data_IF_262280562125
#
_entry.id   IF_262280562125
#
_cell.length_a   1.000
_cell.length_b   1.000
_cell.length_c   1.000
_cell.angle_alpha   90.00
_cell.angle_beta   90.00
_cell.angle_gamma   90.00
#
_symmetry.space_group_name_H-M   'P 1'
#
loop_
_entity.id
_entity.type
_entity.pdbx_description
1 polymer ?
#
# COMPACT_ATOMS: atom_id res chain seq x y z
N UNK A 1 13.30 -21.95 -1.75
CA UNK A 1 13.50 -21.74 -0.66
C UNK A 1 15.05 -22.35 -0.23
N UNK A 2 15.79 -21.51 -0.15
CA UNK A 2 16.97 -22.57 0.80
C UNK A 2 17.43 -21.04 1.67
N UNK A 3 16.67 -21.46 2.59
CA UNK A 3 16.91 -20.49 3.92
C UNK A 3 18.16 -21.10 5.22
N UNK A 4 18.67 -19.73 5.70
CA UNK A 4 19.46 -19.91 6.45
C UNK A 4 19.21 -20.96 7.95
N UNK A 5 18.38 -21.23 7.58
CA UNK A 5 18.10 -22.48 8.87
C UNK A 5 18.47 -23.93 8.50
N UNK A 6 19.00 -23.89 7.81
CA UNK A 6 20.16 -25.59 7.31
C UNK A 6 20.18 -26.28 8.56
N UNK A 7 19.65 -27.28 9.06
CA UNK A 7 20.49 -28.08 10.06
C UNK A 7 18.92 -27.38 11.44
N UNK A 8 17.95 -26.22 11.28
CA UNK A 8 16.79 -25.96 12.15
C UNK A 8 16.18 -27.10 12.56
N UNK A 9 15.87 -27.89 11.34
CA UNK A 9 14.85 -29.42 11.59
C UNK A 9 15.96 -30.42 12.83
N UNK A 10 17.13 -30.17 12.46
CA UNK A 10 18.21 -31.24 13.26
C UNK A 10 17.87 -30.71 14.86
N UNK A 11 18.18 -29.31 14.95
CA UNK A 11 17.91 -29.08 16.18
C UNK A 11 17.12 -28.87 17.49
N UNK A 12 15.59 -29.21 16.52
CA UNK A 12 14.45 -29.16 17.07
C UNK A 12 14.61 -30.65 17.55
N UNK A 13 14.81 -31.40 16.59
CA UNK A 13 14.84 -32.86 17.23
C UNK A 13 15.97 -33.64 18.03
N UNK A 14 16.87 -32.71 17.86
CA UNK A 14 18.39 -33.21 19.09
C UNK A 14 17.43 -32.78 20.46
N UNK A 15 16.63 -31.67 20.52
CA UNK A 15 16.41 -31.09 21.82
C UNK A 15 14.69 -31.84 22.21
N UNK A 16 13.88 -32.30 21.52
CA UNK A 16 12.73 -33.26 21.08
C UNK A 16 12.64 -34.02 20.60
N UNK A 17 13.23 -35.16 21.33
CA UNK A 17 12.78 -36.38 20.25
C UNK A 17 11.44 -37.13 19.74
N UNK A 18 10.44 -36.51 20.41
CA UNK A 18 9.16 -36.54 20.41
C UNK A 18 8.65 -35.97 19.32
N UNK A 19 9.52 -35.01 18.75
CA UNK A 19 8.95 -33.83 17.76
C UNK A 19 8.93 -34.45 16.28
N UNK A 20 7.98 -33.95 15.38
CA UNK A 20 7.87 -34.35 14.31
C UNK A 20 7.64 -33.01 13.14
N UNK A 21 8.64 -33.52 12.52
CA UNK A 21 8.28 -32.54 11.20
C UNK A 21 7.70 -32.52 10.23
N UNK A 22 6.54 -32.15 9.95
CA UNK A 22 6.03 -32.06 8.48
C UNK A 22 6.22 -31.10 7.48
N UNK A 23 6.09 -31.39 6.32
CA UNK A 23 6.83 -30.77 5.09
C UNK A 23 5.46 -29.82 4.77
N UNK A 24 5.83 -28.52 5.25
CA UNK A 24 4.85 -27.65 4.31
C UNK A 24 4.47 -27.33 2.73
N UNK A 25 3.49 -27.82 2.08
CA UNK A 25 3.54 -27.26 0.77
C UNK A 25 3.07 -26.54 -0.12
N UNK A 26 2.70 -25.65 1.01
CA UNK A 26 2.53 -24.32 0.78
C UNK A 26 2.40 -23.53 -0.52
N UNK A 27 4.02 -23.46 -0.79
CA UNK A 27 4.89 -22.97 -1.82
C UNK A 27 4.30 -23.68 -3.09
N UNK A 28 4.19 -24.99 -2.97
CA UNK A 28 4.26 -25.55 -4.41
C UNK A 28 2.64 -25.54 -4.87
N UNK A 29 1.44 -25.74 -4.13
CA UNK A 29 0.30 -25.39 -4.05
C UNK A 29 0.00 -23.71 -4.61
N UNK A 30 0.69 -22.60 -3.70
CA UNK A 30 0.94 -21.61 -4.65
C UNK A 30 1.58 -21.70 -5.82
N UNK A 31 2.24 -22.09 -6.58
CA UNK A 31 3.11 -22.46 -7.84
C UNK A 31 1.90 -22.90 -8.76
N UNK A 32 1.37 -24.13 -7.97
CA UNK A 32 0.14 -24.73 -9.10
C UNK A 32 -0.71 -23.64 -9.11
N UNK A 33 -1.18 -23.59 -7.94
CA UNK A 33 -2.84 -22.45 -8.28
C UNK A 33 -2.91 -21.07 -9.25
N UNK A 34 -1.37 -20.63 -9.13
CA UNK A 34 -0.51 -19.86 -10.00
C UNK A 34 -0.82 -19.92 -11.39
N UNK A 35 -0.08 -21.15 -11.59
CA UNK A 35 -0.05 -21.92 -12.72
C UNK A 35 -1.45 -21.82 -13.37
N UNK A 36 -2.43 -22.85 -12.96
CA UNK A 36 -3.91 -23.05 -13.15
C UNK A 36 -4.44 -21.49 -13.35
N UNK A 37 -4.69 -20.36 -12.40
CA UNK A 37 -5.06 -19.48 -12.94
C UNK A 37 -4.65 -18.63 -13.94
N UNK A 38 -3.32 -18.81 -14.56
CA UNK A 38 -2.98 -17.90 -15.71
C UNK A 38 -3.08 -19.01 -16.86
N UNK A 39 -3.90 -20.41 -16.77
CA UNK A 39 -4.74 -20.79 -18.42
C UNK A 39 -6.04 -20.46 -18.21
N UNK A 40 -6.60 -19.98 -17.07
CA UNK A 40 -8.10 -19.62 -17.05
C UNK A 40 -8.13 -17.72 -17.29
N UNK A 41 -9.11 -17.71 -18.69
CA UNK A 41 -9.33 -16.26 -18.57
C UNK A 41 -9.93 -15.44 -18.13
N UNK A 42 -10.73 -15.78 -17.57
CA UNK A 42 -11.46 -14.92 -16.41
C UNK A 42 -10.25 -14.28 -15.59
N UNK A 43 -9.48 -14.93 -15.17
CA UNK A 43 -8.63 -15.08 -13.91
C UNK A 43 -7.49 -13.68 -14.34
N UNK A 44 -6.98 -13.92 -15.99
CA UNK A 44 -6.11 -13.04 -16.25
C UNK A 44 -6.95 -11.82 -16.59
N UNK A 45 -8.21 -11.97 -17.24
CA UNK A 45 -8.79 -11.25 -17.21
C UNK A 45 -9.56 -10.05 -16.10
N UNK A 46 -9.63 -10.67 -14.92
CA UNK A 46 -9.59 -10.16 -13.84
C UNK A 46 -8.00 -9.30 -13.13
N UNK A 47 -7.26 -9.93 -12.94
CA UNK A 47 -5.92 -9.48 -13.14
C UNK A 47 -5.51 -8.33 -13.43
N UNK A 48 -5.64 -8.42 -14.59
CA UNK A 48 -4.91 -7.49 -15.26
C UNK A 48 -6.25 -6.34 -14.84
N UNK A 49 -7.43 -6.23 -15.23
CA UNK A 49 -7.82 -4.92 -14.56
C UNK A 49 -7.70 -4.57 -13.55
N UNK A 50 -7.22 -5.30 -12.35
CA UNK A 50 -6.89 -5.16 -11.12
C UNK A 50 -5.54 -4.18 -10.93
N UNK A 51 -4.55 -5.15 -11.79
CA UNK A 51 -3.58 -4.11 -12.19
C UNK A 51 -3.59 -2.66 -12.81
N UNK A 52 -4.32 -2.47 -14.00
CA UNK A 52 -5.10 -1.32 -14.60
C UNK A 52 -5.29 0.20 -13.18
N UNK A 53 -6.29 -0.98 -12.59
CA UNK A 53 -6.83 0.21 -11.31
C UNK A 53 -5.57 0.22 -10.54
N UNK A 54 -4.94 -0.33 -10.25
CA UNK A 54 -4.05 0.02 -8.85
C UNK A 54 -2.29 0.66 -9.49
N UNK A 55 -2.56 0.85 -10.90
CA UNK A 55 -1.08 1.44 -11.21
C UNK A 55 -2.03 3.02 -11.36
N UNK A 56 -3.31 3.02 -11.34
CA UNK A 56 -4.10 4.24 -12.06
C UNK A 56 -4.04 5.09 -10.32
N UNK A 57 -4.81 4.36 -9.56
CA UNK A 57 -4.37 4.70 -8.32
C UNK A 57 -3.07 5.24 -7.73
N UNK A 58 -1.91 4.77 -8.11
CA UNK A 58 -0.78 4.82 -7.55
C UNK A 58 -0.15 6.05 -8.16
N UNK A 59 -0.54 5.97 -9.16
CA UNK A 59 0.30 7.56 -10.60
C UNK A 59 -1.09 8.29 -10.28
N UNK A 60 -2.03 8.18 -9.35
CA UNK A 60 -2.88 9.59 -9.16
C UNK A 60 -2.32 9.92 -7.67
N UNK A 61 -1.75 9.08 -6.91
CA UNK A 61 -1.49 9.24 -5.44
C UNK A 61 -0.37 10.12 -5.76
N UNK A 62 0.66 9.71 -6.40
CA UNK A 62 2.05 10.29 -6.77
C UNK A 62 1.77 11.95 -7.37
N UNK A 63 0.73 11.80 -8.53
CA UNK A 63 0.66 12.72 -8.85
C UNK A 63 -0.15 14.27 -7.78
N UNK A 64 -1.03 13.52 -6.97
CA UNK A 64 -1.42 14.58 -6.04
C UNK A 64 -0.14 15.04 -5.08
N UNK A 65 0.33 13.98 -4.52
CA UNK A 65 1.68 14.39 -3.87
C UNK A 65 2.71 15.90 -4.16
N UNK A 66 3.36 15.03 -5.99
CA UNK A 66 3.93 16.26 -6.58
C UNK A 66 3.28 17.63 -6.75
N UNK A 67 2.15 17.73 -6.68
CA UNK A 67 0.93 19.12 -7.15
C UNK A 67 1.00 19.35 -5.41
N UNK A 68 0.46 18.57 -4.51
CA UNK A 68 0.60 19.44 -3.18
C UNK A 68 2.33 19.77 -2.62
N UNK A 69 3.48 19.01 -3.25
CA UNK A 69 4.66 19.88 -2.81
C UNK A 69 4.90 21.07 -4.01
N UNK A 70 4.01 21.32 -5.30
CA UNK A 70 4.67 22.46 -5.83
C UNK A 70 3.87 23.61 -5.18
N UNK A 71 2.66 23.28 -5.00
CA UNK A 71 1.61 23.98 -4.31
C UNK A 71 2.19 24.91 -3.03
N UNK A 72 2.57 23.96 -2.24
CA UNK A 72 3.38 24.30 -0.89
C UNK A 72 4.86 25.47 -0.91
N UNK A 73 5.75 25.07 -2.24
CA UNK A 73 6.61 25.64 -2.42
C UNK A 73 6.36 26.98 -3.10
N UNK A 74 5.40 27.14 -3.91
CA UNK A 74 4.89 28.54 -4.30
C UNK A 74 3.95 29.07 -3.45
N UNK A 75 3.36 28.59 -2.30
CA UNK A 75 3.39 29.22 -1.61
C UNK A 75 4.21 30.32 -0.38
N UNK A 76 5.37 29.01 0.20
CA UNK A 76 6.25 29.55 0.66
C UNK A 76 6.70 30.96 0.16
N UNK A 77 7.14 30.94 -1.18
CA UNK A 77 7.69 32.01 -2.29
C UNK A 77 7.00 32.93 -2.19
N UNK A 78 5.82 33.20 -2.19
CA UNK A 78 4.29 33.83 -1.80
C UNK A 78 4.40 34.59 -0.37
N UNK A 79 4.93 33.90 0.60
CA UNK A 79 5.00 33.92 1.85
C UNK A 79 5.98 35.00 1.82
N UNK A 80 7.37 34.39 1.08
CA UNK A 80 8.91 35.62 1.44
C UNK A 80 8.71 36.55 0.91
N UNK A 81 7.93 37.23 -0.79
CA UNK A 81 7.63 38.59 -0.86
C UNK A 81 6.67 39.38 -0.42
N UNK A 82 5.75 38.83 0.78
CA UNK A 82 4.29 39.36 1.34
C UNK A 82 3.49 39.78 0.33
N UNK A 83 3.14 39.02 -0.68
CA UNK A 83 2.33 38.86 -1.55
C UNK A 83 0.88 38.32 -0.34
N UNK A 84 1.20 37.28 0.00
CA UNK A 84 0.06 36.43 1.12
C UNK A 84 0.55 36.88 2.77
N UNK A 85 -0.80 36.83 3.66
CA UNK A 85 -0.31 36.59 4.98
C UNK A 85 -0.73 35.05 5.45
N UNK A 86 0.31 34.95 6.78
CA UNK A 86 -0.07 33.66 7.39
C UNK A 86 -1.13 33.96 8.40
N UNK A 87 -1.62 32.89 8.71
CA UNK A 87 -2.96 32.98 9.51
C UNK A 87 -3.70 31.43 9.85
N UNK A 88 -4.43 31.13 10.32
CA UNK A 88 -4.51 29.83 11.34
C UNK A 88 -6.24 29.70 10.23
N UNK A 89 -5.97 28.82 9.19
CA UNK A 89 -6.98 28.61 8.49
C UNK A 89 -6.80 28.99 7.03
N UNK A 90 -5.60 30.09 6.63
CA UNK A 90 -5.23 30.11 5.13
C UNK A 90 -4.01 29.52 4.87
N UNK A 91 -4.36 29.28 3.08
CA UNK A 91 -3.38 28.88 2.68
C UNK A 91 -2.88 27.21 3.15
N UNK A 92 -4.33 26.21 3.47
CA UNK A 92 -4.43 25.13 3.40
C UNK A 92 -4.76 24.32 2.26
N UNK A 93 -4.21 23.52 1.91
CA UNK A 93 -4.43 22.29 1.11
C UNK A 93 -5.82 21.76 1.29
N UNK A 94 -6.52 21.66 0.11
CA UNK A 94 -8.11 21.36 -0.21
C UNK A 94 -7.87 19.55 0.39
N UNK A 95 -8.28 19.24 1.75
CA UNK A 95 -8.42 18.33 2.13
C UNK A 95 -9.74 17.49 2.17
N UNK A 96 -9.94 16.15 2.42
CA UNK A 96 -11.53 15.94 3.29
C UNK A 96 -11.80 16.81 3.99
N UNK A 97 -12.80 17.48 3.56
CA UNK A 97 -13.77 18.15 4.79
C UNK A 97 -13.70 17.81 5.97
N UNK A 98 -13.14 18.74 7.20
CA UNK A 98 -12.94 18.45 8.05
C UNK A 98 -14.12 17.74 8.63
N UNK A 99 -14.41 16.46 10.17
CA UNK A 99 -15.50 15.78 10.32
C UNK A 99 -16.55 17.33 11.10
N UNK A 100 -15.84 18.56 11.61
CA UNK A 100 -16.80 19.60 12.18
C UNK A 100 -17.41 20.59 11.07
N UNK A 101 -16.94 20.43 9.83
CA UNK A 101 -17.62 20.86 9.12
C UNK A 101 -18.87 20.56 8.07
N UNK A 102 -19.28 18.91 8.44
CA UNK A 102 -19.96 18.31 8.49
C UNK A 102 -21.29 18.70 9.55
N UNK A 103 -21.25 20.04 9.89
CA UNK A 103 -22.59 19.93 10.96
C UNK A 103 -23.69 19.13 10.47
N UNK A 104 -24.18 17.91 10.86
CA UNK A 104 -25.41 17.42 10.46
C UNK A 104 -26.03 17.99 11.70
N UNK A 105 -26.52 18.86 12.05
CA UNK A 105 -27.12 19.94 12.61
C UNK A 105 -28.48 19.86 12.04
N UNK A 106 -29.71 18.85 12.29
CA UNK A 106 -30.98 19.22 12.65
C UNK A 106 -31.62 17.84 13.57
N UNK A 107 -32.14 18.76 14.72
CA UNK A 107 -32.76 17.95 15.22
C UNK A 107 -32.32 16.59 16.11
#
# INVERSE_FOLDING_TARGET
MKGAANGLKKLIMDESPSAYYIHCFAHQLQLTLVAFAKENPDCVAFFEQLGYLLNTIATSCKRHEMLGVAQAKELEQALELGEIESGRGLNQGMGLARPGDTRWGSH
#
